data_IF_785964453842
#
_entry.id   IF_785964453842
#
_cell.length_a   1.000
_cell.length_b   1.000
_cell.length_c   1.000
_cell.angle_alpha   90.00
_cell.angle_beta   90.00
_cell.angle_gamma   90.00
#
_symmetry.space_group_name_H-M   'P 1'
#
loop_
_entity.id
_entity.type
_entity.pdbx_description
1 polymer ?
#
# COMPACT_ATOMS: atom_id res chain seq x y z
N UNK A 1 -8.61 5.26 -1.61
CA UNK A 1 -6.89 5.57 -1.74
C UNK A 1 -7.06 3.93 -0.87
N UNK A 2 -7.74 3.19 -0.60
CA UNK A 2 -8.32 2.20 0.43
C UNK A 2 -7.85 0.92 -0.63
N UNK A 3 -8.64 1.11 -1.72
CA UNK A 3 -8.72 0.06 -2.52
C UNK A 3 -7.84 -0.32 -3.71
N UNK A 4 -7.12 0.93 -4.36
CA UNK A 4 -5.70 0.84 -4.73
C UNK A 4 -4.26 0.12 -4.05
N UNK A 5 -4.15 0.38 -2.32
CA UNK A 5 -3.83 0.05 -1.79
C UNK A 5 -4.03 -1.56 -1.35
N UNK A 6 -5.12 -2.15 -1.89
CA UNK A 6 -5.25 -3.33 -1.59
C UNK A 6 -5.34 -4.44 -2.91
N UNK A 7 -5.38 -3.55 -3.85
CA UNK A 7 -4.77 -4.06 -5.29
C UNK A 7 -3.42 -4.12 -5.64
N UNK A 8 -2.56 -3.20 -4.83
CA UNK A 8 -0.95 -3.21 -4.78
C UNK A 8 -0.41 -4.63 -4.27
N UNK A 9 -0.99 -5.04 -3.35
CA UNK A 9 -1.09 -6.24 -1.89
C UNK A 9 -1.56 -7.42 -2.86
N UNK A 10 -2.88 -7.26 -3.63
CA UNK A 10 -2.70 -8.25 -4.58
C UNK A 10 -2.23 -8.60 -5.72
N UNK A 11 -1.95 -7.86 -6.03
CA UNK A 11 -0.99 -7.77 -7.50
C UNK A 11 0.78 -8.36 -7.11
N UNK A 12 0.80 -7.86 -6.06
CA UNK A 12 2.03 -8.55 -4.94
C UNK A 12 2.01 -9.66 -5.05
N UNK A 13 0.53 -10.78 -4.21
CA UNK A 13 0.66 -12.02 -4.08
C UNK A 13 0.64 -12.69 -5.48
N UNK A 14 -0.23 -12.38 -6.67
CA UNK A 14 -0.22 -12.63 -7.93
C UNK A 14 1.33 -13.06 -8.32
N UNK A 15 1.89 -12.26 -7.82
CA UNK A 15 3.72 -12.27 -8.63
C UNK A 15 4.51 -12.99 -7.67
N UNK A 16 3.71 -13.65 -6.27
CA UNK A 16 4.49 -14.44 -5.32
C UNK A 16 3.93 -15.96 -5.93
N UNK A 17 2.92 -16.11 -6.18
CA UNK A 17 2.37 -17.37 -6.66
C UNK A 17 2.55 -17.66 -8.45
N UNK A 18 3.76 -16.67 -9.13
CA UNK A 18 3.89 -16.37 -10.29
C UNK A 18 5.46 -17.12 -10.15
N UNK A 19 6.22 -17.15 -8.79
CA UNK A 19 7.57 -17.40 -8.90
C UNK A 19 8.12 -16.20 -8.79
N UNK A 20 7.67 -15.03 -8.77
CA UNK A 20 7.97 -13.78 -9.41
C UNK A 20 8.60 -13.27 -7.98
N UNK A 21 9.70 -13.59 -7.52
CA UNK A 21 9.55 -13.39 -6.18
C UNK A 21 10.40 -11.98 -5.70
N UNK A 22 11.65 -11.59 -6.62
CA UNK A 22 11.81 -10.21 -6.62
C UNK A 22 11.14 -9.45 -7.21
N UNK A 23 9.80 -9.39 -7.81
CA UNK A 23 8.99 -8.13 -8.01
C UNK A 23 7.84 -8.35 -7.27
N UNK A 24 7.52 -9.47 -6.53
CA UNK A 24 6.65 -9.34 -5.42
C UNK A 24 7.41 -8.33 -4.23
N UNK A 25 8.21 -8.84 -4.07
CA UNK A 25 8.89 -8.14 -3.20
C UNK A 25 9.41 -6.32 -2.96
N UNK A 26 9.79 -6.18 -4.24
CA UNK A 26 9.14 -4.40 -4.85
C UNK A 26 8.07 -3.99 -4.84
N UNK A 27 7.28 -5.09 -5.28
CA UNK A 27 5.66 -4.44 -5.19
C UNK A 27 4.72 -4.30 -3.48
N UNK A 28 5.49 -5.12 -2.75
CA UNK A 28 5.27 -5.26 -1.25
C UNK A 28 5.89 -3.91 -1.00
N UNK A 29 6.98 -3.84 -1.22
CA UNK A 29 7.70 -2.56 -0.69
C UNK A 29 7.02 -1.13 -0.98
N UNK A 30 6.98 -1.07 -2.59
CA UNK A 30 6.39 0.13 -2.78
C UNK A 30 4.54 0.16 -2.30
N UNK A 31 4.18 -0.99 -1.93
CA UNK A 31 2.55 -0.73 -1.56
C UNK A 31 2.84 -0.30 -0.04
N UNK A 32 4.05 -0.40 0.96
CA UNK A 32 3.74 -0.35 2.00
C UNK A 32 4.46 1.57 2.38
N UNK A 33 4.88 2.07 1.60
CA UNK A 33 5.61 3.15 1.37
C UNK A 33 4.07 3.61 1.42
N UNK A 34 3.62 3.44 0.12
CA UNK A 34 2.10 4.02 -0.16
C UNK A 34 1.28 4.29 0.99
N UNK A 35 1.06 2.79 1.88
CA UNK A 35 0.22 3.01 3.03
C UNK A 35 0.39 3.65 4.22
N UNK A 36 1.90 4.25 4.17
CA UNK A 36 2.14 4.73 5.43
C UNK A 36 1.77 6.59 5.16
N UNK A 37 2.08 6.28 3.57
CA UNK A 37 1.75 7.83 3.12
C UNK A 37 0.61 8.08 3.11
N UNK A 38 -0.42 7.07 3.10
CA UNK A 38 -2.05 7.40 3.10
C UNK A 38 -2.54 7.96 4.63
N UNK A 39 -1.53 6.82 5.56
CA UNK A 39 -2.02 6.70 6.78
C UNK A 39 -1.58 8.08 7.25
N UNK A 40 -0.55 8.74 6.84
CA UNK A 40 -0.09 10.06 7.39
C UNK A 40 -0.83 11.11 7.08
N UNK A 41 -1.56 11.20 5.79
CA UNK A 41 -2.21 11.80 5.06
C UNK A 41 -3.96 11.63 5.76
N UNK A 42 -4.06 10.72 5.72
CA UNK A 42 -5.24 10.38 6.14
C UNK A 42 -5.70 10.89 8.15
N UNK A 43 -4.93 10.76 8.79
CA UNK A 43 -4.08 11.20 10.02
C UNK A 43 -4.49 12.88 10.33
N UNK A 44 -4.00 13.46 9.39
CA UNK A 44 -3.81 14.71 9.28
C UNK A 44 -5.45 15.44 9.05
N UNK A 45 -5.74 14.78 7.86
CA UNK A 45 -7.32 15.53 7.51
C UNK A 45 -8.09 14.96 9.21
N UNK A 46 -8.03 13.95 9.76
CA UNK A 46 -8.53 14.27 10.76
C UNK A 46 -8.72 14.99 12.29
N UNK A 47 -7.22 15.69 11.65
CA UNK A 47 -6.64 16.03 12.91
C UNK A 47 -7.58 17.79 12.20
N UNK A 48 -7.24 18.09 11.55
CA UNK A 48 -8.35 19.38 10.81
C UNK A 48 -9.33 19.47 11.08
N UNK A 49 -9.91 18.14 11.17
CA UNK A 49 -11.53 18.58 11.97
C UNK A 49 -11.22 18.76 13.40
N UNK A 50 -10.76 18.09 14.38
CA UNK A 50 -10.82 18.48 15.40
C UNK A 50 -10.04 19.79 16.39
N UNK A 51 -9.46 20.47 15.57
CA UNK A 51 -8.78 21.77 15.69
C UNK A 51 -10.21 23.10 14.91
#
# INVERSE_FOLDING_TARGET
>A
MISLLFTLFFIAQVLTLKGKEKAALYTSFFALVISLFWLIHHSTDQLSILL
#
